data_IF_249611898240
#
_entry.id   IF_249611898240
#
_cell.length_a   1.000
_cell.length_b   1.000
_cell.length_c   1.000
_cell.angle_alpha   90.00
_cell.angle_beta   90.00
_cell.angle_gamma   90.00
#
_symmetry.space_group_name_H-M   'P 1'
#
loop_
_entity.id
_entity.type
_entity.pdbx_description
1 polymer ?
#
# COMPACT_ATOMS: atom_id res chain seq x y z
N UNK A 1 4.07 17.73 -9.31
CA UNK A 1 5.36 17.07 -8.62
C UNK A 1 5.16 16.38 -7.35
N UNK A 2 5.23 15.51 -7.67
CA UNK A 2 5.15 13.95 -6.18
C UNK A 2 6.21 14.88 -4.48
N UNK A 3 5.43 15.19 -3.64
CA UNK A 3 6.08 15.86 -2.63
C UNK A 3 6.19 14.64 -1.19
N UNK A 4 7.05 14.43 -1.53
CA UNK A 4 7.21 13.06 -0.80
C UNK A 4 7.25 13.09 0.49
N UNK A 5 7.73 14.29 1.03
CA UNK A 5 7.60 14.81 2.37
C UNK A 5 5.86 14.72 2.96
N UNK A 6 4.82 14.96 2.21
CA UNK A 6 3.71 15.13 2.33
C UNK A 6 3.40 13.60 2.55
N UNK A 7 3.90 12.92 1.54
CA UNK A 7 3.58 10.88 1.76
C UNK A 7 3.96 10.72 3.05
N UNK A 8 5.22 11.23 3.49
CA UNK A 8 5.58 10.59 4.81
C UNK A 8 4.83 11.32 5.74
N UNK A 9 4.75 12.64 5.59
CA UNK A 9 3.68 12.80 6.70
C UNK A 9 2.24 12.08 7.04
N UNK A 10 1.69 11.72 5.91
CA UNK A 10 0.39 11.22 5.53
C UNK A 10 0.93 9.78 5.96
N UNK A 11 1.70 8.86 5.83
CA UNK A 11 2.03 7.81 6.36
C UNK A 11 2.62 8.01 7.84
N UNK A 12 2.99 8.50 8.39
CA UNK A 12 3.11 8.82 9.80
C UNK A 12 2.09 8.94 10.58
N UNK A 13 1.34 9.89 10.12
CA UNK A 13 -0.17 9.96 10.80
C UNK A 13 -1.02 8.52 11.04
N UNK A 14 -1.05 7.67 9.71
CA UNK A 14 -2.43 6.60 9.38
C UNK A 14 -1.23 5.32 10.29
N UNK A 15 -0.13 5.35 10.65
CA UNK A 15 0.81 4.56 11.07
C UNK A 15 0.73 4.55 12.43
N UNK A 16 0.48 5.90 12.90
CA UNK A 16 0.66 6.20 14.51
C UNK A 16 -1.03 5.62 14.88
N UNK A 17 -1.86 5.86 14.15
CA UNK A 17 -3.37 6.05 14.04
C UNK A 17 -3.74 3.99 14.69
N UNK A 18 -2.80 3.33 13.68
CA UNK A 18 -3.37 1.81 13.78
C UNK A 18 -2.23 0.88 14.21
N UNK A 19 -1.59 1.86 14.94
CA UNK A 19 -0.24 1.31 15.83
C UNK A 19 0.79 0.10 14.66
N UNK A 20 1.35 0.91 13.68
CA UNK A 20 1.78 -0.15 12.42
C UNK A 20 3.24 0.50 12.65
N UNK A 21 4.30 -0.04 12.03
CA UNK A 21 5.72 0.55 11.71
C UNK A 21 4.97 0.96 10.37
N UNK A 22 5.99 2.73 10.22
CA UNK A 22 5.96 3.65 9.27
C UNK A 22 7.36 3.90 8.75
N UNK A 23 7.91 4.51 7.44
CA UNK A 23 8.43 4.69 7.58
C UNK A 23 9.61 5.76 8.06
N UNK A 24 10.81 5.47 8.25
CA UNK A 24 11.58 6.74 8.63
C UNK A 24 11.54 8.15 8.15
N UNK A 25 12.49 9.37 8.84
CA UNK A 25 13.00 9.95 7.97
C UNK A 25 14.30 9.85 7.44
N UNK A 26 14.88 8.98 7.13
CA UNK A 26 16.33 8.68 6.92
C UNK A 26 16.00 7.62 5.93
N UNK A 27 14.86 6.86 5.42
CA UNK A 27 14.42 5.75 4.43
C UNK A 27 14.38 6.62 2.91
N UNK A 28 15.26 5.96 2.21
CA UNK A 28 15.30 6.83 0.73
C UNK A 28 14.00 6.88 0.25
N UNK A 29 13.35 7.74 -0.57
CA UNK A 29 11.68 8.52 -1.46
C UNK A 29 11.68 7.28 -2.31
N UNK A 30 12.67 6.64 -3.07
CA UNK A 30 12.13 5.32 -3.78
C UNK A 30 11.67 3.99 -2.76
N UNK A 31 11.79 4.14 -1.32
CA UNK A 31 11.15 3.23 -0.30
C UNK A 31 9.27 3.56 -0.05
N UNK A 32 9.41 4.70 0.01
CA UNK A 32 8.23 5.45 0.51
C UNK A 32 7.27 5.45 -0.60
N UNK A 33 7.88 5.62 -2.03
CA UNK A 33 7.00 5.23 -3.30
C UNK A 33 6.80 4.21 -3.04
N UNK A 34 7.37 3.08 -2.87
CA UNK A 34 7.25 1.70 -3.61
C UNK A 34 6.02 1.70 -2.27
N UNK A 35 5.92 1.58 -0.87
CA UNK A 35 4.78 1.25 -0.21
C UNK A 35 3.98 2.36 -0.68
N UNK A 36 3.59 3.40 -1.31
CA UNK A 36 2.39 4.06 -1.32
C UNK A 36 1.76 3.61 -2.55
N UNK A 37 2.83 2.97 -4.04
CA UNK A 37 2.16 2.51 -4.93
C UNK A 37 1.85 0.88 -4.45
N UNK A 38 2.35 0.32 -3.73
CA UNK A 38 1.89 -0.95 -2.96
C UNK A 38 0.24 -0.77 -2.90
N UNK A 39 0.27 0.23 -1.78
CA UNK A 39 -1.09 0.45 -0.81
C UNK A 39 -2.14 1.13 -1.77
N UNK A 40 -2.01 1.52 -2.93
CA UNK A 40 -2.95 2.22 -3.97
C UNK A 40 -3.36 1.49 -4.76
N UNK A 41 -2.88 -0.20 -5.10
CA UNK A 41 -3.26 -1.42 -5.91
C UNK A 41 -4.81 -1.29 -5.31
N UNK A 42 -4.79 -1.93 -3.56
CA UNK A 42 -6.04 -2.30 -3.29
C UNK A 42 -7.16 -1.47 -3.09
N UNK A 43 -7.35 0.32 -3.78
CA UNK A 43 -8.50 1.02 -3.68
C UNK A 43 -9.31 0.26 -4.79
N UNK A 44 -8.45 -0.32 -5.50
CA UNK A 44 -9.21 -1.20 -6.38
C UNK A 44 -10.41 -2.59 -6.05
N UNK A 45 -9.49 -3.38 -5.25
CA UNK A 45 -10.11 -4.79 -4.58
C UNK A 45 -11.47 -4.43 -3.30
N UNK A 46 -12.50 -5.32 -3.95
CA UNK A 46 -13.12 -5.24 -3.21
C UNK A 46 -12.99 -5.96 -1.77
N UNK A 47 -12.36 -7.28 -2.19
CA UNK A 47 -12.24 -8.32 -1.00
C UNK A 47 -10.56 -8.94 -1.20
N UNK A 48 -10.18 -7.85 -0.07
CA UNK A 48 -8.27 -8.39 -0.10
C UNK A 48 -8.36 -9.88 0.52
N UNK A 49 -9.05 -10.57 1.24
CA UNK A 49 -9.00 -11.81 2.02
C UNK A 49 -9.10 -12.98 0.69
N UNK A 50 -9.94 -12.34 -0.38
CA UNK A 50 -10.88 -13.52 -1.37
C UNK A 50 -9.50 -13.39 -1.94
N UNK A 51 -9.37 -12.17 -2.88
CA UNK A 51 -7.89 -11.79 -3.86
C UNK A 51 -6.67 -12.83 -3.01
N UNK A 52 -6.44 -12.69 -1.99
CA UNK A 52 -5.00 -13.30 -1.29
C UNK A 52 -5.67 -14.69 -1.90
N UNK A 53 -6.31 -15.41 -1.94
CA UNK A 53 -6.49 -16.95 -2.10
C UNK A 53 -6.36 -17.31 -3.56
N UNK A 54 -6.63 -15.98 -4.30
CA UNK A 54 -6.75 -16.33 -5.84
C UNK A 54 -5.68 -16.18 -6.58
N UNK A 55 -4.57 -17.11 -6.99
CA UNK A 55 -3.70 -16.51 -7.62
C UNK A 55 -3.21 -15.30 -8.75
N UNK A 56 -4.60 -15.80 -9.74
CA UNK A 56 -4.50 -14.89 -10.94
C UNK A 56 -4.92 -13.32 -9.96
N UNK A 57 -5.51 -13.14 -9.07
CA UNK A 57 -5.61 -12.10 -8.63
C UNK A 57 -4.73 -11.51 -7.78
N UNK A 58 -3.88 -12.47 -7.08
CA UNK A 58 -2.22 -11.89 -6.47
C UNK A 58 -1.34 -11.81 -7.79
N UNK A 59 -1.18 -12.09 -8.91
CA UNK A 59 -0.63 -12.21 -9.89
C UNK A 59 -0.77 -11.09 -10.60
N UNK A 60 -2.08 -10.51 -10.52
CA UNK A 60 -3.03 -9.15 -11.39
C UNK A 60 -2.51 -7.91 -10.48
N UNK A 61 -2.33 -7.83 -8.90
CA UNK A 61 -1.84 -7.15 -8.27
C UNK A 61 -0.69 -6.60 -8.79
N UNK A 62 0.63 -7.59 -8.62
CA UNK A 62 1.91 -7.52 -8.82
C UNK A 62 1.98 -6.74 -10.09
N UNK A 63 1.71 -7.37 -11.52
CA UNK A 63 1.46 -6.47 -12.39
C UNK A 63 1.11 -4.93 -12.68
N UNK A 64 0.00 -4.81 -11.81
CA UNK A 64 -0.59 -3.47 -11.43
C UNK A 64 0.48 -3.16 -10.73
N UNK A 65 1.34 -3.13 -10.03
CA UNK A 65 1.45 -2.76 -8.73
C UNK A 65 3.28 -2.40 -9.66
N UNK A 66 3.77 -3.47 -10.24
CA UNK A 66 5.07 -2.89 -10.90
C UNK A 66 5.07 -1.88 -12.29
N UNK A 67 3.69 -1.96 -12.87
CA UNK A 67 3.60 -1.15 -13.95
C UNK A 67 2.92 0.56 -13.21
N UNK A 68 2.79 -0.01 -12.32
CA UNK A 68 2.30 2.09 -10.96
C UNK A 68 3.37 2.00 -11.10
N UNK A 69 4.37 1.31 -10.58
CA UNK A 69 5.96 2.13 -9.80
C UNK A 69 6.68 2.46 -11.21
N UNK A 70 6.74 1.62 -12.00
CA UNK A 70 7.43 2.20 -13.65
C UNK A 70 7.28 3.41 -13.98
N UNK A 71 5.76 3.89 -14.17
CA UNK A 71 5.16 4.89 -14.24
C UNK A 71 5.40 6.49 -13.34
N UNK A 72 5.45 5.77 -12.15
CA UNK A 72 5.83 6.91 -11.17
C UNK A 72 7.34 7.06 -11.71
N UNK A 73 8.03 6.26 -11.29
CA UNK A 73 9.52 7.04 -11.84
C UNK A 73 9.69 7.19 -12.81
N UNK A 74 9.11 7.04 -13.66
CA UNK A 74 9.06 7.79 -15.45
C UNK A 74 8.43 8.94 -15.42
N UNK A 75 7.80 9.14 -14.01
CA UNK A 75 7.33 10.57 -13.88
C UNK A 75 6.02 10.89 -14.60
N UNK A 76 5.28 9.66 -15.34
CA UNK A 76 4.19 9.49 -15.99
C UNK A 76 3.03 9.29 -15.59
N UNK A 77 2.87 8.90 -14.02
CA UNK A 77 2.21 8.70 -13.19
C UNK A 77 1.97 9.58 -11.84
N UNK A 78 1.00 10.03 -11.39
CA UNK A 78 1.08 10.63 -9.93
C UNK A 78 0.02 9.47 -8.99
N UNK A 79 0.96 9.17 -7.91
CA UNK A 79 0.18 8.31 -6.82
C UNK A 79 -0.90 9.17 -6.16
N UNK A 80 -2.25 8.63 -6.10
CA UNK A 80 -3.35 8.88 -5.58
C UNK A 80 -3.18 8.78 -4.39
N UNK A 81 -2.71 9.66 -3.21
CA UNK A 81 -2.95 10.05 -2.24
C UNK A 81 -4.01 10.46 -1.69
N UNK A 82 -4.97 10.35 -1.81
CA UNK A 82 -6.59 10.57 -0.90
C UNK A 82 -6.36 9.99 0.08
N UNK A 83 -6.49 10.59 1.60
CA UNK A 83 -6.25 10.20 2.54
C UNK A 83 -7.37 9.00 2.86
N UNK A 84 -8.50 8.84 2.25
CA UNK A 84 -9.82 7.69 2.91
C UNK A 84 -9.82 6.55 2.29
N UNK A 85 -9.30 7.04 0.46
CA UNK A 85 -8.92 5.19 0.26
C UNK A 85 -7.67 4.72 0.76
N UNK A 86 -6.23 5.61 1.08
CA UNK A 86 -4.76 5.23 1.89
C UNK A 86 -5.66 4.48 3.07
N UNK A 87 -6.59 5.14 3.90
CA UNK A 87 -6.62 5.05 5.40
C UNK A 87 -7.84 3.31 5.14
N UNK A 88 -8.71 3.03 4.10
CA UNK A 88 -9.15 2.04 3.65
C UNK A 88 -8.74 1.48 3.41
N UNK A 89 -7.59 1.03 2.49
CA UNK A 89 -6.73 0.41 1.88
C UNK A 89 -6.36 -0.18 2.89
N UNK A 90 -5.14 0.48 4.32
CA UNK A 90 -4.27 0.38 5.11
C UNK A 90 -5.17 -0.73 6.32
N UNK A 91 -6.66 -0.13 6.58
CA UNK A 91 -7.00 -1.18 6.95
C UNK A 91 -7.76 -2.60 7.07
N UNK A 92 -7.72 -2.50 5.73
CA UNK A 92 -7.89 -4.04 4.77
C UNK A 92 -6.68 -5.18 4.87
N UNK A 93 -5.73 -4.49 4.40
CA UNK A 93 -4.44 -5.07 4.90
C UNK A 93 -4.11 -5.52 5.77
N UNK A 94 -4.72 -4.45 7.01
CA UNK A 94 -3.86 -5.23 8.67
C UNK A 94 -5.33 -6.21 8.90
N UNK A 95 -6.20 -5.72 8.76
CA UNK A 95 -7.24 -6.93 8.53
C UNK A 95 -7.02 -8.42 8.02
N UNK A 96 -6.25 -8.42 7.07
CA UNK A 96 -5.41 -9.53 5.90
C UNK A 96 -4.46 -10.40 6.89
N UNK A 97 -3.65 -9.44 7.28
CA UNK A 97 -2.42 -9.85 8.09
C UNK A 97 -3.03 -10.28 9.12
N UNK A 98 -3.87 -10.03 9.93
CA UNK A 98 -4.39 -10.93 11.27
C UNK A 98 -5.17 -12.07 10.46
N UNK A 99 -5.77 -12.11 9.95
CA UNK A 99 -6.50 -13.24 9.30
C UNK A 99 -4.99 -14.46 8.85
N UNK A 100 -4.20 -13.72 8.36
CA UNK A 100 -3.41 -14.86 7.92
C UNK A 100 -2.14 -15.32 9.16
N UNK A 101 -2.07 -14.48 9.80
CA UNK A 101 -1.10 -14.75 11.55
C UNK A 101 -2.27 -15.78 12.25
N UNK A 102 -3.39 -15.87 12.41
CA UNK A 102 -4.50 -16.44 12.73
C UNK A 102 -4.20 -18.51 12.22
N UNK A 103 -4.55 -18.39 10.66
CA UNK A 103 -4.33 -19.29 9.81
C UNK A 103 -3.52 -20.23 10.17
N UNK A 104 -1.59 -19.67 10.13
CA UNK A 104 -0.37 -20.26 10.43
C UNK A 104 -0.15 -20.55 11.89
N UNK A 105 -1.09 -19.96 12.47
CA UNK A 105 -0.60 -20.92 13.84
C UNK A 105 -1.84 -22.09 14.22
N UNK A 106 -2.34 -22.65 13.38
CA UNK A 106 -2.99 -23.81 13.28
C UNK A 106 -2.69 -24.67 12.54
#
# INVERSE_FOLDING_TARGET
MLNIRLMRSLASDICSKYGTLCFSETDPDELVLFGFTWVENFYYIDDPVECARDLKCVETIFEMHSTVLKLTKEGKYFVNYDRELLEKAVKELLELSRIFQTLSRK
#
